data_IF_587307418040
#
_entry.id   IF_587307418040
#
_cell.length_a   1.000
_cell.length_b   1.000
_cell.length_c   1.000
_cell.angle_alpha   90.00
_cell.angle_beta   90.00
_cell.angle_gamma   90.00
#
_symmetry.space_group_name_H-M   'P 1'
#
loop_
_entity.id
_entity.type
_entity.pdbx_description
1 polymer ?
#
# COMPACT_ATOMS: atom_id res chain seq x y z
N UNK A 1 -11.39 35.47 10.05
CA UNK A 1 -11.30 34.01 10.12
C UNK A 1 -10.51 33.92 11.17
N UNK A 2 -11.50 33.46 11.91
CA UNK A 2 -10.71 32.77 13.66
C UNK A 2 -10.57 31.97 13.69
N UNK A 3 -9.02 31.29 14.47
CA UNK A 3 -8.62 29.98 14.29
C UNK A 3 -9.51 28.91 15.29
N UNK A 4 -10.09 27.70 14.12
CA UNK A 4 -10.78 26.89 15.05
C UNK A 4 -9.68 25.95 16.36
N UNK A 5 -9.82 26.32 17.23
CA UNK A 5 -9.09 24.97 18.27
C UNK A 5 -9.91 24.30 18.20
N UNK A 6 -8.99 23.25 17.76
CA UNK A 6 -8.96 21.82 17.43
C UNK A 6 -8.79 20.79 19.08
N UNK A 7 -10.04 20.92 19.72
CA UNK A 7 -9.97 19.45 20.77
C UNK A 7 -9.27 17.77 20.03
N UNK A 8 -8.31 17.75 20.45
CA UNK A 8 -7.42 16.64 20.00
C UNK A 8 -7.25 15.67 21.29
N UNK A 9 -7.19 13.99 21.35
CA UNK A 9 -6.90 13.56 22.32
C UNK A 9 -5.54 13.02 21.17
N UNK A 10 -5.04 12.84 22.49
CA UNK A 10 -3.53 12.15 22.16
C UNK A 10 -3.62 10.55 23.11
N UNK A 11 -3.59 9.79 22.26
CA UNK A 11 -3.29 8.03 22.75
C UNK A 11 -2.01 7.91 21.95
N UNK A 12 -1.35 6.53 22.91
CA UNK A 12 -0.17 6.16 22.76
C UNK A 12 -0.19 4.77 22.21
N UNK A 13 -0.06 4.75 21.01
CA UNK A 13 -0.03 3.09 20.33
C UNK A 13 1.40 2.36 20.38
N UNK A 14 1.53 1.41 20.66
CA UNK A 14 3.04 0.65 21.08
C UNK A 14 2.82 0.42 19.64
N UNK A 15 4.56 0.31 19.04
CA UNK A 15 5.03 0.41 17.99
C UNK A 15 4.49 -1.16 16.96
N UNK A 16 3.98 -2.41 18.05
CA UNK A 16 4.02 -3.54 17.23
C UNK A 16 2.28 -3.23 17.24
N UNK A 17 1.73 -2.62 17.32
CA UNK A 17 0.43 -2.67 17.16
C UNK A 17 -0.28 -1.56 16.75
N UNK A 18 1.06 -1.10 15.68
CA UNK A 18 1.02 0.03 14.93
C UNK A 18 1.29 -0.03 13.75
N UNK A 19 0.10 -0.37 12.51
CA UNK A 19 0.49 -0.54 11.27
C UNK A 19 0.80 0.09 10.46
N UNK A 20 0.97 1.63 10.61
CA UNK A 20 1.75 2.83 10.22
C UNK A 20 3.23 3.02 10.74
N UNK A 21 3.67 2.29 11.76
CA UNK A 21 5.08 2.63 11.76
C UNK A 21 5.99 1.70 10.90
N UNK A 22 6.97 2.64 10.13
CA UNK A 22 7.49 2.25 9.18
C UNK A 22 8.49 0.98 9.18
N UNK A 23 8.63 0.99 10.79
CA UNK A 23 10.19 0.31 11.30
C UNK A 23 9.29 -1.00 11.58
N UNK A 24 8.55 -1.03 12.18
CA UNK A 24 8.26 -2.50 11.93
C UNK A 24 6.94 -3.20 10.46
N UNK A 25 7.37 -2.44 9.69
CA UNK A 25 7.35 -3.03 8.03
C UNK A 25 8.97 -3.69 7.70
N UNK A 26 9.84 -3.72 8.27
CA UNK A 26 11.21 -3.35 7.99
C UNK A 26 11.25 -5.43 8.16
N UNK A 27 10.74 -5.57 9.38
CA UNK A 27 10.75 -7.01 9.23
C UNK A 27 10.11 -8.13 8.12
N UNK A 28 8.87 -7.39 7.75
CA UNK A 28 8.06 -7.84 6.36
C UNK A 28 8.95 -7.89 5.52
N UNK A 29 9.95 -7.39 5.17
CA UNK A 29 10.45 -7.14 3.96
C UNK A 29 12.26 -8.25 3.67
N UNK A 30 12.21 -9.18 4.55
CA UNK A 30 13.30 -9.88 4.82
C UNK A 30 13.30 -10.93 3.65
N UNK A 31 14.23 -11.22 2.92
CA UNK A 31 13.92 -12.31 1.54
C UNK A 31 14.40 -13.17 1.97
N UNK A 32 13.44 -14.24 2.40
CA UNK A 32 13.41 -15.71 2.96
C UNK A 32 13.91 -16.48 1.27
N UNK A 33 15.05 -16.88 1.47
CA UNK A 33 15.02 -17.71 -0.03
C UNK A 33 14.48 -18.70 0.49
N UNK A 34 13.33 -18.83 0.06
CA UNK A 34 12.16 -20.05 0.17
C UNK A 34 12.38 -20.44 -1.56
N UNK A 35 12.45 -21.49 -1.63
CA UNK A 35 11.80 -21.64 -3.31
C UNK A 35 10.82 -21.54 -3.80
N UNK A 36 10.67 -21.10 -5.26
CA UNK A 36 9.22 -20.75 -5.62
C UNK A 36 8.32 -21.72 -5.10
N UNK A 37 6.64 -21.32 -4.94
CA UNK A 37 5.89 -21.75 -5.06
C UNK A 37 5.08 -21.95 -6.07
N UNK A 38 5.04 -23.02 -7.09
CA UNK A 38 4.10 -22.80 -7.71
C UNK A 38 2.46 -22.80 -7.42
N UNK A 39 1.86 -22.24 -8.05
CA UNK A 39 0.49 -21.60 -7.55
C UNK A 39 -1.03 -22.06 -8.05
N UNK A 40 -1.90 -22.41 -7.98
CA UNK A 40 -3.00 -22.96 -8.53
C UNK A 40 -3.22 -21.49 -9.02
N UNK A 41 -4.61 -21.67 -10.11
CA UNK A 41 -4.89 -20.69 -10.04
C UNK A 41 -5.66 -20.10 -9.12
N UNK A 42 -6.45 -20.27 -8.27
CA UNK A 42 -7.52 -20.22 -7.88
C UNK A 42 -6.86 -19.56 -6.32
N UNK A 43 -5.93 -19.57 -5.96
CA UNK A 43 -4.80 -19.10 -4.68
C UNK A 43 -4.28 -17.83 -5.66
N UNK A 44 -3.68 -17.93 -6.61
CA UNK A 44 -3.21 -16.71 -7.41
C UNK A 44 -3.81 -15.54 -6.91
N UNK A 45 -5.44 -15.09 -7.45
CA UNK A 45 -6.37 -14.34 -6.68
C UNK A 45 -6.13 -14.14 -5.56
N UNK A 46 -5.85 -14.90 -4.47
CA UNK A 46 -6.10 -14.63 -2.93
C UNK A 46 -4.96 -14.55 -2.73
N UNK A 47 -3.72 -14.68 -2.92
CA UNK A 47 -2.28 -14.14 -2.60
C UNK A 47 -2.24 -12.58 -3.21
N UNK A 48 -2.67 -12.09 -4.51
CA UNK A 48 -2.55 -10.77 -4.90
C UNK A 48 -3.45 -9.90 -4.06
N UNK A 49 -4.74 -10.60 -3.23
CA UNK A 49 -5.58 -9.52 -2.49
C UNK A 49 -4.66 -9.74 -1.04
N UNK A 50 -4.34 -10.48 -0.72
CA UNK A 50 -3.51 -10.56 0.98
C UNK A 50 -2.15 -9.45 0.41
N UNK A 51 -1.56 -9.50 -0.12
CA UNK A 51 -0.50 -8.44 -0.77
C UNK A 51 -0.65 -7.14 -0.72
N UNK A 52 -1.75 -7.12 -1.62
CA UNK A 52 -2.52 -5.60 -2.02
C UNK A 52 -2.70 -5.08 -0.43
N UNK A 53 -3.26 -5.69 0.38
CA UNK A 53 -4.36 -5.34 1.66
C UNK A 53 -3.03 -5.73 2.56
N UNK A 54 -2.16 -5.91 2.83
CA UNK A 54 -1.03 -5.89 3.68
C UNK A 54 0.39 -4.87 3.41
N UNK A 55 0.14 -4.48 2.04
CA UNK A 55 1.35 -3.41 1.90
C UNK A 55 0.07 -2.00 1.72
N UNK A 56 -1.18 -1.83 2.53
CA UNK A 56 -1.72 -0.71 2.28
C UNK A 56 -2.44 -0.16 0.77
N UNK A 57 -2.56 -1.07 0.21
CA UNK A 57 -3.37 -1.02 -0.85
C UNK A 57 -2.03 -0.36 -2.17
N UNK A 58 -1.08 -1.51 -1.99
CA UNK A 58 -0.09 -1.82 -2.67
C UNK A 58 0.38 -1.17 -3.97
N UNK A 59 1.54 -0.18 -4.18
CA UNK A 59 1.81 0.16 -6.13
C UNK A 59 1.78 -1.14 -6.96
N UNK A 60 1.50 -0.90 -8.17
CA UNK A 60 1.91 -2.10 -9.28
C UNK A 60 2.91 -2.83 -9.08
N UNK A 61 4.70 -1.49 -8.96
CA UNK A 61 6.12 -1.75 -8.48
C UNK A 61 6.04 -2.02 -7.61
N UNK A 62 5.32 -1.99 -5.81
CA UNK A 62 5.68 -2.54 -4.68
C UNK A 62 5.24 -4.02 -4.82
N UNK A 63 3.68 -4.28 -5.70
CA UNK A 63 3.53 -5.56 -5.53
C UNK A 63 4.05 -6.53 -6.67
N UNK A 64 4.85 -5.93 -7.46
CA UNK A 64 5.95 -6.94 -8.45
C UNK A 64 6.89 -7.08 -7.53
N UNK A 65 7.59 -5.69 -7.05
CA UNK A 65 8.95 -6.21 -5.49
C UNK A 65 8.74 -7.04 -4.78
N UNK A 66 7.72 -7.14 -4.22
CA UNK A 66 7.11 -8.37 -2.92
C UNK A 66 6.85 -9.50 -3.75
N UNK A 67 5.68 -9.74 -4.54
CA UNK A 67 6.07 -11.22 -5.11
C UNK A 67 6.40 -11.63 -6.20
N UNK A 68 7.71 -11.31 -6.46
CA UNK A 68 8.65 -11.96 -7.35
C UNK A 68 9.41 -12.73 -6.47
N UNK A 69 9.71 -12.50 -5.38
CA UNK A 69 10.76 -13.11 -4.57
C UNK A 69 10.36 -14.63 -4.04
N UNK A 70 8.74 -14.49 -3.83
CA UNK A 70 7.90 -15.89 -3.29
C UNK A 70 7.43 -16.78 -4.13
N UNK A 71 6.99 -16.25 -5.26
CA UNK A 71 5.75 -17.21 -6.24
C UNK A 71 6.32 -16.90 -7.76
N UNK A 72 6.21 -17.61 -8.86
CA UNK A 72 6.69 -17.72 -9.87
C UNK A 72 5.63 -18.05 -10.40
N UNK A 73 4.76 -17.67 -11.41
CA UNK A 73 3.66 -18.07 -12.61
C UNK A 73 3.60 -17.59 -13.70
N UNK A 74 3.27 -17.80 -14.82
CA UNK A 74 3.33 -17.47 -16.10
C UNK A 74 2.67 -16.11 -16.37
N UNK A 75 2.89 -15.26 -16.85
CA UNK A 75 2.49 -14.14 -17.18
C UNK A 75 2.23 -13.19 -15.61
N UNK A 76 2.98 -13.30 -14.48
CA UNK A 76 2.95 -12.88 -12.79
C UNK A 76 2.80 -11.39 -13.00
N UNK A 77 3.69 -10.80 -13.83
CA UNK A 77 3.44 -9.12 -13.68
C UNK A 77 2.16 -8.78 -14.99
N UNK A 78 1.39 -8.96 -15.74
CA UNK A 78 0.36 -8.95 -16.31
C UNK A 78 -0.63 -9.29 -15.32
N UNK A 79 -1.10 -10.58 -14.35
CA UNK A 79 -1.85 -10.25 -13.65
C UNK A 79 -2.00 -9.39 -12.20
N UNK A 80 -0.93 -9.13 -11.35
CA UNK A 80 -0.95 -7.83 -10.75
C UNK A 80 -1.20 -6.86 -11.62
N UNK A 81 -1.16 -6.24 -12.66
CA UNK A 81 -0.74 -4.79 -12.87
C UNK A 81 -2.68 -5.33 -13.57
N UNK A 82 -3.50 -5.69 -13.99
CA UNK A 82 -4.48 -6.16 -14.32
C UNK A 82 -5.67 -6.06 -12.62
N UNK A 83 -5.27 -7.05 -11.74
CA UNK A 83 -5.50 -6.88 -10.67
C UNK A 83 -5.33 -5.44 -10.14
N UNK A 84 -4.48 -4.92 -9.57
CA UNK A 84 -4.23 -3.54 -9.31
C UNK A 84 -5.33 -2.55 -9.93
N UNK A 85 -5.28 -2.72 -10.84
CA UNK A 85 -6.09 -1.58 -12.51
C UNK A 85 -7.58 -1.93 -11.98
N UNK A 86 -7.92 -3.18 -11.79
CA UNK A 86 -8.99 -3.33 -10.95
C UNK A 86 -9.63 -3.07 -9.81
N UNK A 87 -8.98 -2.65 -8.56
CA UNK A 87 -9.07 -2.27 -7.30
C UNK A 87 -10.33 -0.66 -7.45
N UNK A 88 -11.07 -1.03 -6.42
CA UNK A 88 -12.17 0.52 -6.96
C UNK A 88 -11.12 1.68 -5.68
N UNK A 89 -10.73 1.03 -4.78
CA UNK A 89 -10.00 2.06 -3.84
C UNK A 89 -8.89 3.02 -4.72
N UNK A 90 -8.07 2.18 -5.58
CA UNK A 90 -6.97 2.66 -5.97
C UNK A 90 -7.39 3.06 -7.66
N UNK A 91 -8.67 3.24 -7.90
CA UNK A 91 -9.17 3.77 -9.35
C UNK A 91 -9.86 5.13 -8.22
N UNK A 92 -10.35 4.77 -6.99
CA UNK A 92 -11.05 6.36 -6.77
C UNK A 92 -9.88 6.98 -6.48
N UNK A 93 -8.71 6.96 -5.78
CA UNK A 93 -7.59 7.57 -5.21
C UNK A 93 -7.06 8.21 -6.43
N UNK A 94 -7.05 7.65 -7.48
CA UNK A 94 -6.10 8.18 -9.02
C UNK A 94 -4.48 7.65 -8.72
N UNK A 95 -3.99 8.42 -9.61
CA UNK A 95 -2.40 8.22 -10.47
C UNK A 95 -1.64 9.57 -9.22
N UNK A 96 -3.02 10.06 -8.25
CA UNK A 96 -1.67 11.78 -7.96
C UNK A 96 -1.19 11.29 -6.69
N UNK A 97 0.47 11.42 -6.69
CA UNK A 97 1.20 11.26 -5.65
C UNK A 97 0.53 13.01 -4.48
N UNK A 98 -0.49 12.28 -4.13
CA UNK A 98 -0.98 13.28 -2.72
C UNK A 98 0.00 12.55 -1.30
N UNK A 99 1.16 13.17 -1.65
CA UNK A 99 2.04 13.05 -0.07
C UNK A 99 1.41 13.51 1.10
N UNK A 100 0.27 14.48 0.65
CA UNK A 100 -0.68 14.92 1.85
C UNK A 100 -2.28 14.81 1.12
N UNK A 101 -3.28 14.20 2.47
CA UNK A 101 -4.51 14.25 2.09
C UNK A 101 -5.42 15.59 1.75
N UNK A 102 -4.71 16.66 1.73
CA UNK A 102 -5.33 17.82 1.79
C UNK A 102 -4.53 18.10 0.38
N UNK A 103 -4.88 18.93 -0.36
CA UNK A 103 -4.53 20.15 -1.63
C UNK A 103 -4.12 21.42 -0.88
N UNK A 104 -2.60 21.78 -1.45
CA UNK A 104 -2.30 23.10 -0.53
C UNK A 104 -3.32 23.71 -0.38
N UNK A 105 -3.09 24.78 0.29
CA UNK A 105 -4.44 26.28 0.83
C UNK A 105 -3.94 27.36 -0.21
N UNK A 106 -4.11 27.39 -1.62
CA UNK A 106 -3.89 28.41 -1.93
C UNK A 106 -4.58 29.75 -1.66
N UNK A 107 -3.63 30.47 -1.38
CA UNK A 107 -4.22 32.20 -0.79
C UNK A 107 -4.20 33.28 -1.87
N UNK A 108 -4.92 34.32 -1.98
CA UNK A 108 -5.20 35.16 -3.17
C UNK A 108 -4.48 36.53 -2.40
N UNK A 109 -3.62 36.58 -1.41
CA UNK A 109 -3.04 37.59 -0.80
C UNK A 109 -1.63 37.91 -0.82
N UNK A 110 -1.47 39.37 -1.56
CA UNK A 110 -0.60 39.78 -2.41
C UNK A 110 0.69 40.55 -1.24
N UNK A 111 1.19 39.62 -1.46
CA UNK A 111 2.64 40.70 -0.10
C UNK A 111 2.60 42.14 -0.17
#
# INVERSE_FOLDING_TARGET
MEPQEYKFRLEYIKGEDNVADGLSRINTLQPARKPFVEIHEDDKRRTMEQYHLALGHGSINNMKATIKHRYKWDIIFRDIENFVKSCPICKKAGTYVTNTKNKWIETNRKN
#
